data_IF_540853771668
#
_entry.id   IF_540853771668
#
_cell.length_a   1.000
_cell.length_b   1.000
_cell.length_c   1.000
_cell.angle_alpha   90.00
_cell.angle_beta   90.00
_cell.angle_gamma   90.00
#
_symmetry.space_group_name_H-M   'P 1'
#
loop_
_entity.id
_entity.type
_entity.pdbx_description
1 polymer ?
#
# COMPACT_ATOMS: atom_id res chain seq x y z
N UNK A 1 -1.48 9.31 7.14
CA UNK A 1 -2.09 8.54 6.08
C UNK A 1 -1.63 7.22 6.68
N UNK A 2 -2.27 6.37 6.38
CA UNK A 2 -1.45 4.55 6.94
C UNK A 2 -1.19 3.76 5.76
N UNK A 3 0.07 3.55 6.12
CA UNK A 3 0.79 2.60 4.96
C UNK A 3 1.10 1.79 5.12
N UNK A 4 0.84 0.65 4.38
CA UNK A 4 0.71 -0.59 4.24
C UNK A 4 2.68 -1.10 4.00
N UNK A 5 2.91 -1.72 5.19
CA UNK A 5 4.59 -1.53 5.20
C UNK A 5 4.66 -3.50 4.99
N UNK A 6 5.50 -3.75 4.62
CA UNK A 6 5.64 -4.84 4.42
C UNK A 6 7.35 -5.35 5.02
N UNK A 7 7.24 -6.20 6.01
CA UNK A 7 8.71 -6.35 6.83
C UNK A 7 9.53 -7.41 6.20
N UNK A 8 9.36 -7.99 5.54
CA UNK A 8 9.61 -8.89 4.42
C UNK A 8 10.35 -8.85 3.55
N UNK A 9 9.65 -7.46 2.83
CA UNK A 9 10.34 -7.17 1.60
C UNK A 9 11.20 -5.45 2.03
N UNK A 10 10.71 -5.20 3.34
CA UNK A 10 11.39 -3.46 3.56
C UNK A 10 11.00 -2.30 3.07
N UNK A 11 9.88 -2.66 2.10
CA UNK A 11 9.07 -1.46 1.52
C UNK A 11 7.81 -1.72 1.65
N UNK A 12 7.43 -0.26 1.70
CA UNK A 12 6.03 0.12 1.32
C UNK A 12 5.67 -0.60 0.08
N UNK A 13 4.12 -0.34 0.24
CA UNK A 13 3.11 -1.20 -0.50
C UNK A 13 1.92 -0.32 -0.75
N UNK A 14 1.47 0.08 -2.26
CA UNK A 14 1.03 0.60 -2.76
C UNK A 14 -0.82 -0.43 -2.14
N UNK A 15 -2.20 0.52 -2.16
CA UNK A 15 -2.95 -0.56 -1.86
C UNK A 15 -3.26 -1.16 -2.75
N UNK A 16 -3.15 -1.18 -4.07
CA UNK A 16 -3.15 -2.64 -5.58
C UNK A 16 -2.38 -3.46 -5.21
N UNK A 17 -1.90 -3.31 -4.48
CA UNK A 17 -0.42 -4.36 -4.07
C UNK A 17 -0.65 -5.50 -2.87
N UNK A 18 -1.65 -5.36 -2.63
CA UNK A 18 -2.07 -5.70 -1.31
C UNK A 18 -3.53 -7.00 -1.23
N UNK A 19 -3.30 -7.82 -1.43
CA UNK A 19 -4.64 -8.88 -1.69
C UNK A 19 -5.27 -9.26 -0.14
N UNK A 20 -5.90 -9.45 0.21
CA UNK A 20 -6.41 -10.26 1.46
C UNK A 20 -5.25 -9.86 2.08
N UNK A 21 -4.59 -8.69 2.62
CA UNK A 21 -3.71 -8.29 3.98
C UNK A 21 -2.14 -9.08 3.43
N UNK A 22 -2.42 -10.00 2.64
CA UNK A 22 -0.51 -9.96 2.08
C UNK A 22 -0.15 -9.45 1.24
N UNK A 23 1.17 -9.18 0.84
CA UNK A 23 1.36 -8.96 -0.23
C UNK A 23 1.46 -9.90 -1.76
N UNK A 24 1.29 -9.47 -2.74
CA UNK A 24 1.07 -9.71 -3.70
C UNK A 24 1.97 -10.90 -4.06
N UNK A 25 3.83 -9.99 -4.18
CA UNK A 25 4.96 -11.48 -4.81
C UNK A 25 5.67 -11.85 -4.02
N UNK A 26 4.84 -12.48 -2.74
CA UNK A 26 5.14 -13.42 -1.73
C UNK A 26 4.45 -13.67 -0.84
N UNK A 27 2.82 -13.31 -0.70
CA UNK A 27 2.26 -13.81 0.71
C UNK A 27 2.64 -13.07 1.95
N UNK A 28 3.17 -12.28 2.17
CA UNK A 28 4.25 -11.88 3.12
C UNK A 28 2.91 -10.83 3.84
N UNK A 29 2.82 -10.49 5.50
CA UNK A 29 1.94 -10.23 6.11
C UNK A 29 2.37 -8.64 6.40
N UNK A 30 0.91 -7.82 5.90
CA UNK A 30 1.23 -6.44 5.36
C UNK A 30 0.88 -5.48 6.77
N UNK A 31 1.71 -4.35 7.54
CA UNK A 31 1.03 -3.97 8.55
C UNK A 31 0.80 -2.26 8.24
N UNK A 32 -0.29 -2.19 9.11
CA UNK A 32 -0.69 -0.55 8.70
C UNK A 32 0.25 0.44 9.92
N UNK A 33 0.70 1.00 9.27
CA UNK A 33 1.99 2.13 10.16
C UNK A 33 1.71 3.14 9.32
N UNK A 34 1.25 4.26 10.57
CA UNK A 34 1.60 5.42 10.32
C UNK A 34 2.85 6.12 10.18
N UNK A 35 2.86 6.70 8.63
CA UNK A 35 4.36 7.15 8.11
C UNK A 35 3.80 8.08 6.82
N UNK A 36 5.35 9.51 7.02
CA UNK A 36 4.62 9.88 5.44
C UNK A 36 5.21 9.44 4.21
N UNK A 37 4.51 9.40 3.50
CA UNK A 37 4.67 8.61 2.12
C UNK A 37 3.93 9.91 0.88
N UNK A 38 4.95 10.06 0.08
CA UNK A 38 4.10 10.48 -0.98
C UNK A 38 2.65 9.88 -1.67
N UNK A 39 1.78 10.64 -1.55
CA UNK A 39 0.42 10.48 -2.27
C UNK A 39 0.12 10.90 -3.09
N UNK A 40 -0.26 10.20 -4.41
CA UNK A 40 -0.78 10.96 -5.82
C UNK A 40 -2.06 11.11 -5.27
N UNK A 41 -2.92 11.99 -5.57
CA UNK A 41 -4.31 12.63 -5.68
C UNK A 41 -5.24 11.90 -6.90
N UNK A 42 -5.04 10.54 -6.69
CA UNK A 42 -5.97 9.64 -7.60
C UNK A 42 -7.34 9.84 -7.61
N UNK A 43 -7.55 10.10 -6.36
CA UNK A 43 -9.03 10.13 -5.79
C UNK A 43 -9.76 11.30 -6.74
N UNK A 44 -8.84 12.35 -6.88
CA UNK A 44 -9.54 13.39 -7.67
C UNK A 44 -10.00 13.59 -9.28
N UNK A 45 -9.08 12.28 -9.54
CA UNK A 45 -9.48 11.80 -11.36
C UNK A 45 -9.91 10.51 -11.33
N UNK A 46 -10.88 10.26 -10.33
CA UNK A 46 -11.43 8.97 -10.14
C UNK A 46 -12.47 9.14 -11.16
N UNK A 47 -12.86 10.13 -11.82
CA UNK A 47 -14.20 10.24 -12.38
C UNK A 47 -14.16 10.29 -13.93
N UNK A 48 -12.66 10.49 -14.35
CA UNK A 48 -12.28 10.31 -15.32
C UNK A 48 -11.31 9.32 -15.89
N UNK A 49 -10.86 8.03 -14.83
CA UNK A 49 -10.56 6.98 -14.98
C UNK A 49 -11.05 5.85 -15.69
#
# INVERSE_FOLDING_TARGET
VAVNWCPALGTVLSNEEVIDGVSERGGHPVYRKPMKQWVLKITEYADQL
#
